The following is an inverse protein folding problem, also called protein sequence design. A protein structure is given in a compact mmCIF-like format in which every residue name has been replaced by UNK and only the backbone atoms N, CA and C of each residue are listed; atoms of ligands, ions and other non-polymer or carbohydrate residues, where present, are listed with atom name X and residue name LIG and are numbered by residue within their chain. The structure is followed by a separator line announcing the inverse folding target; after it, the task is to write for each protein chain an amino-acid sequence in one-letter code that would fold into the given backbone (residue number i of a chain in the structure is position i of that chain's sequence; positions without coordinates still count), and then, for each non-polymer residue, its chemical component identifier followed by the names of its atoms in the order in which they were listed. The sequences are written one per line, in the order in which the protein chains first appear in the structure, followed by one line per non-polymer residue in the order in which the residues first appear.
data_IF_294390933070
#
_entry.id   IF_294390933070
#
_cell.length_a   1.000
_cell.length_b   1.000
_cell.length_c   1.000
_cell.angle_alpha   90.00
_cell.angle_beta   90.00
_cell.angle_gamma   90.00
#
_symmetry.space_group_name_H-M   'P 1'
#
loop_
_entity.id
_entity.type
_entity.pdbx_description
1 polymer ?
#
# COMPACT_ATOMS: atom_id res chain seq x y z
N UNK A 1 10.36 77.17 37.56
CA UNK A 1 8.88 76.43 37.14
C UNK A 1 8.73 75.83 36.06
N UNK A 2 8.90 74.86 35.58
CA UNK A 2 8.62 73.32 34.64
C UNK A 2 7.62 72.63 34.92
N UNK A 3 6.68 72.83 34.43
CA UNK A 3 4.96 71.90 34.21
C UNK A 3 5.73 70.27 33.33
N UNK A 4 5.36 69.37 33.88
CA UNK A 4 5.73 67.94 33.44
C UNK A 4 4.34 67.22 32.66
N UNK A 5 3.93 67.76 31.82
CA UNK A 5 2.82 67.15 31.30
C UNK A 5 2.36 65.23 30.77
N UNK A 6 2.49 64.81 31.90
CA UNK A 6 2.51 63.02 31.54
C UNK A 6 0.85 62.88 30.60
N UNK A 7 1.49 62.82 29.32
CA UNK A 7 0.02 62.05 28.82
C UNK A 7 -0.07 60.92 29.76
N UNK A 8 -1.30 60.82 29.85
CA UNK A 8 -2.14 59.68 30.14
C UNK A 8 -2.34 58.68 28.95
N UNK A 9 -1.74 57.86 28.79
CA UNK A 9 -1.98 56.63 28.30
C UNK A 9 -3.01 55.79 28.25
N UNK A 10 -4.44 56.41 27.39
CA UNK A 10 -5.69 55.54 27.33
C UNK A 10 -5.30 54.25 26.93
N UNK A 11 -5.85 53.47 28.50
CA UNK A 11 -6.11 52.36 28.48
C UNK A 11 -7.16 51.90 27.97
N UNK A 12 -7.04 51.49 26.73
CA UNK A 12 -8.46 50.91 26.06
C UNK A 12 -8.93 49.56 26.38
N UNK A 13 -9.68 48.99 27.21
CA UNK A 13 -10.25 47.77 27.21
C UNK A 13 -10.67 47.12 26.20
N UNK A 14 -10.67 45.76 26.13
CA UNK A 14 -11.56 44.70 25.40
C UNK A 14 -13.06 44.85 25.87
N UNK A 15 -13.76 45.33 24.50
CA UNK A 15 -15.04 45.27 24.26
C UNK A 15 -15.45 43.73 24.88
N UNK A 16 -16.94 43.94 24.91
CA UNK A 16 -17.52 42.05 25.26
C UNK A 16 -17.67 41.46 23.89
N UNK A 17 -18.01 42.71 22.52
CA UNK A 17 -18.22 42.37 21.57
C UNK A 17 -17.15 41.59 21.00
N UNK A 18 -15.97 41.99 21.33
CA UNK A 18 -14.62 42.30 20.40
C UNK A 18 -14.19 40.27 21.41
N UNK A 19 -14.28 40.30 22.41
CA UNK A 19 -14.50 38.90 23.45
C UNK A 19 -14.89 37.42 22.52
N UNK A 20 -16.68 38.09 22.43
CA UNK A 20 -17.59 36.93 21.79
C UNK A 20 -17.08 36.95 20.62
N UNK A 21 -16.43 38.12 19.61
CA UNK A 21 -15.70 36.93 18.19
C UNK A 21 -14.51 36.47 18.32
N UNK A 22 -13.71 36.97 19.10
CA UNK A 22 -12.74 36.13 19.82
C UNK A 22 -12.31 34.81 19.99
N UNK A 23 -13.73 34.49 20.90
CA UNK A 23 -14.15 33.22 21.30
C UNK A 23 -14.70 32.28 20.19
N UNK A 24 -15.93 32.78 19.28
CA UNK A 24 -16.14 32.04 18.39
C UNK A 24 -15.06 32.05 17.00
N UNK A 25 -13.77 32.69 17.39
CA UNK A 25 -12.86 31.76 16.23
C UNK A 25 -12.19 31.47 16.76
N UNK A 26 -11.87 31.48 18.06
CA UNK A 26 -11.48 30.45 18.93
C UNK A 26 -11.45 28.72 18.83
N UNK A 27 -12.79 28.66 18.77
CA UNK A 27 -13.77 27.52 19.01
C UNK A 27 -13.80 27.14 16.92
N UNK A 28 -13.83 27.57 16.54
CA UNK A 28 -13.71 27.08 14.86
C UNK A 28 -12.30 26.69 14.63
N UNK A 29 -11.01 27.39 14.83
CA UNK A 29 -9.68 26.94 15.33
C UNK A 29 -9.26 25.84 15.77
N UNK A 30 -10.43 25.77 17.31
CA UNK A 30 -9.69 24.25 18.12
C UNK A 30 -10.77 22.91 17.44
N UNK A 31 -11.81 23.25 16.63
CA UNK A 31 -12.33 22.51 16.05
C UNK A 31 -11.40 21.74 14.99
N UNK A 32 -11.23 22.53 13.78
CA UNK A 32 -10.38 22.94 12.94
C UNK A 32 -9.21 21.55 12.79
N UNK A 33 -8.38 22.08 14.15
CA UNK A 33 -7.29 21.17 14.86
C UNK A 33 -7.54 19.95 15.06
N UNK A 34 -8.74 19.33 15.89
CA UNK A 34 -9.20 18.41 16.47
C UNK A 34 -9.91 17.17 15.40
N UNK A 35 -9.43 18.04 14.53
CA UNK A 35 -10.36 17.03 13.29
C UNK A 35 -9.16 16.82 12.31
N UNK A 36 -8.10 17.57 11.92
CA UNK A 36 -6.78 17.16 11.03
C UNK A 36 -6.06 16.55 11.50
N UNK A 37 -6.07 16.33 13.56
CA UNK A 37 -4.71 15.97 13.36
C UNK A 37 -4.89 14.57 13.72
N UNK A 38 -6.43 13.21 13.93
CA UNK A 38 -6.51 12.25 13.45
C UNK A 38 -6.64 12.36 11.75
N UNK A 39 -7.00 12.50 11.24
CA UNK A 39 -6.96 12.58 9.97
C UNK A 39 -5.50 12.73 9.14
N UNK A 40 -4.90 13.66 9.62
CA UNK A 40 -3.34 13.39 9.28
C UNK A 40 -2.68 11.53 10.09
N UNK A 41 -2.79 11.24 11.09
CA UNK A 41 -2.33 10.23 11.96
C UNK A 41 -2.89 9.03 10.72
N UNK A 42 -4.38 8.91 10.21
CA UNK A 42 -4.59 7.80 9.82
C UNK A 42 -4.03 7.83 8.41
N UNK A 43 -4.00 8.88 7.40
CA UNK A 43 -2.87 9.19 6.54
C UNK A 43 -1.55 8.83 6.22
N UNK A 44 -0.96 9.15 7.30
CA UNK A 44 0.55 8.70 7.95
C UNK A 44 0.24 7.37 7.85
N UNK A 45 -0.60 6.74 8.49
CA UNK A 45 -0.34 5.18 8.96
C UNK A 45 -0.69 4.20 7.76
N UNK A 46 -1.69 4.80 6.62
CA UNK A 46 -2.00 4.19 5.56
C UNK A 46 -0.67 4.34 4.65
N UNK A 47 -0.11 5.49 4.72
CA UNK A 47 1.12 5.70 3.68
C UNK A 47 2.47 4.99 3.93
N UNK A 48 2.57 5.00 5.11
CA UNK A 48 3.49 3.83 5.88
C UNK A 48 2.98 2.00 5.68
N UNK A 49 2.07 1.50 5.35
CA UNK A 49 1.41 0.51 5.39
C UNK A 49 1.56 0.27 3.66
N UNK A 50 1.14 0.89 2.95
CA UNK A 50 1.34 1.13 1.47
C UNK A 50 3.05 1.13 1.13
N UNK A 51 3.58 1.51 1.97
CA UNK A 51 5.40 1.61 1.51
C UNK A 51 5.66 0.32 2.05
N UNK A 52 5.33 -0.43 2.83
CA UNK A 52 6.18 -1.17 3.41
C UNK A 52 5.43 -2.71 2.76
N UNK A 53 4.00 -2.44 1.89
CA UNK A 53 3.73 -3.24 0.99
C UNK A 53 4.65 -3.42 -0.24
N UNK A 54 4.81 -2.07 -0.45
CA UNK A 54 5.41 -1.90 -1.83
C UNK A 54 6.71 -2.48 -1.78
N UNK A 55 7.77 -2.66 -0.69
CA UNK A 55 8.89 -2.67 -0.57
C UNK A 55 9.12 -4.60 -0.56
N UNK A 56 8.12 -4.62 0.74
CA UNK A 56 7.78 -6.45 0.49
C UNK A 56 7.64 -7.04 -0.94
N UNK A 57 6.23 -6.13 -2.08
CA UNK A 57 5.98 -6.94 -2.98
C UNK A 57 7.78 -6.96 -4.41
N UNK A 58 8.28 -5.60 -4.09
CA UNK A 58 9.40 -5.68 -5.37
C UNK A 58 10.26 -6.37 -4.70
N UNK A 59 10.71 -7.10 -3.31
CA UNK A 59 11.53 -8.25 -2.92
C UNK A 59 11.18 -8.99 -3.47
N UNK A 60 9.96 -9.43 -3.46
CA UNK A 60 9.08 -10.94 -3.85
C UNK A 60 9.44 -11.13 -5.27
N UNK A 61 9.22 -9.73 -6.08
CA UNK A 61 9.09 -9.93 -7.47
C UNK A 61 11.00 -10.19 -8.29
N UNK A 62 11.66 -9.53 -7.15
CA UNK A 62 13.06 -9.75 -7.69
C UNK A 62 13.58 -10.94 -7.14
N UNK A 63 13.24 -12.12 -6.44
CA UNK A 63 13.23 -13.06 -5.61
C UNK A 63 12.36 -13.96 -6.83
N UNK A 64 11.66 -13.75 -7.61
CA UNK A 64 11.38 -14.54 -9.01
C UNK A 64 11.84 -14.29 -10.23
N UNK A 65 12.48 -12.96 -10.48
CA UNK A 65 13.46 -12.41 -11.25
C UNK A 65 14.17 -12.97 -11.38
N UNK A 66 14.76 -13.59 -10.29
CA UNK A 66 16.59 -14.17 -10.02
C UNK A 66 16.37 -15.66 -10.39
N UNK A 67 15.31 -16.07 -10.86
CA UNK A 67 15.01 -17.70 -10.85
C UNK A 67 14.96 -17.96 -12.42
N UNK A 68 15.39 -19.38 -12.76
CA UNK A 68 15.82 -19.93 -13.97
C UNK A 68 14.52 -19.84 -14.62
N UNK A 69 14.30 -19.32 -16.45
CA UNK A 69 13.43 -19.32 -17.09
C UNK A 69 13.20 -20.97 -17.12
N UNK A 70 13.65 -21.62 -17.09
CA UNK A 70 13.12 -23.33 -16.95
C UNK A 70 12.96 -23.51 -15.65
N UNK A 71 12.81 -22.94 -14.22
CA UNK A 71 12.59 -23.49 -13.30
C UNK A 71 10.78 -23.29 -13.05
N UNK A 72 10.03 -24.12 -12.22
CA UNK A 72 8.75 -23.81 -12.57
C UNK A 72 8.09 -23.51 -10.85
N UNK A 73 9.16 -23.20 -10.25
CA UNK A 73 8.44 -23.11 -8.56
C UNK A 73 10.31 -22.81 -7.83
N UNK A 74 9.93 -22.35 -6.46
CA UNK A 74 11.18 -21.66 -5.66
C UNK A 74 10.36 -22.21 -4.29
N UNK A 75 11.23 -22.34 -3.34
CA UNK A 75 10.60 -22.26 -2.18
C UNK A 75 11.58 -20.98 -1.61
N UNK A 76 10.72 -20.41 -0.72
CA UNK A 76 11.28 -19.24 -0.07
C UNK A 76 11.74 -19.54 1.20
N UNK A 77 12.30 -18.42 2.16
CA UNK A 77 13.44 -18.51 3.19
C UNK A 77 12.34 -18.57 4.13
N UNK A 78 10.79 -18.67 4.09
CA UNK A 78 9.95 -18.96 5.08
C UNK A 78 9.33 -20.27 5.01
N UNK A 79 9.95 -21.38 3.74
CA UNK A 79 9.39 -22.45 3.47
C UNK A 79 8.46 -22.56 2.43
N UNK A 80 7.90 -21.66 1.83
CA UNK A 80 6.70 -21.44 0.89
C UNK A 80 7.12 -21.94 -0.67
N UNK A 81 6.49 -23.09 -0.90
CA UNK A 81 6.93 -23.09 -2.20
C UNK A 81 5.93 -21.99 -3.40
N UNK A 82 6.36 -21.39 -4.16
CA UNK A 82 6.13 -20.42 -4.90
C UNK A 82 6.54 -21.04 -6.50
N UNK A 83 4.89 -20.95 -6.89
CA UNK A 83 4.84 -21.43 -8.28
C UNK A 83 5.00 -20.50 -9.68
N UNK A 84 6.07 -20.67 -10.33
CA UNK A 84 6.40 -19.75 -11.32
C UNK A 84 5.84 -20.38 -12.73
N UNK A 85 4.68 -20.97 -12.73
CA UNK A 85 4.22 -21.89 -13.71
C UNK A 85 4.99 -22.57 -14.86
N UNK A 86 4.06 -22.91 -15.21
CA UNK A 86 4.44 -24.36 -16.25
C UNK A 86 4.32 -24.31 -17.52
N UNK A 87 5.73 -24.49 -18.38
CA UNK A 87 6.05 -24.05 -19.70
C UNK A 87 4.97 -24.82 -20.67
N UNK A 88 4.14 -25.97 -19.84
CA UNK A 88 3.30 -26.99 -20.83
C UNK A 88 1.79 -26.45 -21.06
N UNK A 89 1.76 -25.35 -20.43
CA UNK A 89 0.18 -24.47 -20.50
C UNK A 89 0.95 -22.69 -21.36
N UNK A 90 0.99 -22.25 -21.75
CA UNK A 90 1.94 -21.50 -22.84
C UNK A 90 0.45 -20.61 -22.91
N UNK A 91 0.82 -19.48 -23.40
CA UNK A 91 -0.19 -17.96 -23.25
C UNK A 91 -1.48 -18.27 -22.49
N UNK A 92 -1.24 -18.81 -21.39
CA UNK A 92 -2.37 -18.76 -20.32
C UNK A 92 -2.19 -17.88 -18.91
N UNK A 93 -2.90 -17.60 -18.80
CA UNK A 93 -2.60 -17.46 -16.66
C UNK A 93 -2.94 -18.13 -15.97
N UNK A 94 -1.80 -18.62 -15.51
CA UNK A 94 -1.59 -19.16 -14.24
C UNK A 94 -1.90 -18.80 -12.83
N UNK A 95 -1.90 -19.69 -12.68
CA UNK A 95 -1.95 -19.03 -10.74
C UNK A 95 -3.07 -18.29 -10.13
N UNK A 96 -3.11 -17.51 -9.50
CA UNK A 96 -4.00 -15.99 -9.00
C UNK A 96 -5.50 -15.63 -10.21
N UNK A 97 -6.27 -15.56 -10.24
CA UNK A 97 -7.40 -14.89 -11.01
C UNK A 97 -6.70 -13.51 -11.49
N UNK A 98 -7.03 -12.92 -12.32
CA UNK A 98 -6.55 -12.06 -13.04
C UNK A 98 -7.95 -11.02 -13.62
N UNK A 99 -7.86 -9.29 -13.39
CA UNK A 99 -8.82 -8.60 -13.91
C UNK A 99 -8.32 -7.24 -14.47
N UNK A 100 -8.89 -7.04 -15.53
CA UNK A 100 -8.30 -5.84 -16.24
C UNK A 100 -9.23 -4.98 -15.85
N UNK A 101 -8.72 -3.83 -15.11
CA UNK A 101 -9.34 -2.26 -14.74
C UNK A 101 -8.13 -1.36 -15.61
N UNK A 102 -9.39 -0.75 -16.49
CA UNK A 102 -8.32 0.06 -17.07
C UNK A 102 -7.38 0.07 -17.89
N UNK A 103 -7.37 -0.71 -19.03
CA UNK A 103 -6.36 -1.45 -19.54
C UNK A 103 -5.24 -2.22 -18.83
N UNK A 104 -4.79 -1.84 -17.53
CA UNK A 104 -4.39 -2.35 -16.36
C UNK A 104 -4.68 -3.81 -16.27
N UNK A 105 -3.50 -4.63 -15.33
CA UNK A 105 -4.33 -6.06 -15.17
C UNK A 105 -4.02 -6.59 -13.75
N UNK A 106 -4.69 -6.50 -12.82
CA UNK A 106 -4.53 -6.50 -11.75
C UNK A 106 -5.02 -8.16 -11.21
N UNK A 107 -4.32 -8.58 -9.83
CA UNK A 107 -5.01 -9.98 -9.26
C UNK A 107 -6.50 -9.46 -8.97
N UNK A 108 -7.45 -10.76 -8.96
CA UNK A 108 -8.45 -10.67 -8.16
C UNK A 108 -8.57 -11.29 -6.96
N UNK A 109 -8.48 -10.03 -5.74
CA UNK A 109 -8.67 -10.26 -4.74
C UNK A 109 -9.63 -10.90 -4.12
N UNK A 110 -10.82 -10.54 -4.85
CA UNK A 110 -11.95 -11.38 -4.56
C UNK A 110 -12.17 -12.72 -4.79
N UNK A 111 -11.29 -13.40 -5.68
CA UNK A 111 -11.26 -15.03 -5.81
C UNK A 111 -10.79 -15.54 -4.87
N UNK A 112 -11.37 -17.08 -4.91
CA UNK A 112 -10.40 -17.70 -4.01
C UNK A 112 -8.65 -17.41 -3.91
N UNK A 113 -8.07 -17.86 -2.96
CA UNK A 113 -6.51 -17.98 -2.85
C UNK A 113 -6.34 -19.17 -3.66
N UNK A 114 -4.58 -19.16 -4.37
CA UNK A 114 -4.80 -20.17 -5.40
C UNK A 114 -3.51 -20.95 -4.69
N UNK A 115 -3.52 -21.82 -4.26
CA UNK A 115 -2.35 -22.56 -3.63
C UNK A 115 -0.88 -22.77 -4.71
N UNK A 116 0.25 -22.34 -4.01
CA UNK A 116 1.46 -22.13 -4.49
C UNK A 116 1.56 -20.98 -5.50
N UNK A 117 0.26 -19.89 -5.41
CA UNK A 117 0.38 -18.63 -6.38
C UNK A 117 -0.21 -17.76 -5.38
N UNK A 118 -0.22 -18.32 -4.09
CA UNK A 118 -0.61 -16.79 -2.92
C UNK A 118 0.26 -17.80 -1.58
N UNK A 119 0.11 -16.51 -0.27
CA UNK A 119 0.29 -16.71 0.98
C UNK A 119 -0.04 -15.84 1.43
N UNK A 120 0.17 -15.23 2.83
CA UNK A 120 0.01 -14.84 3.78
C UNK A 120 1.46 -14.94 4.72
N UNK A 121 1.91 -13.00 4.35
CA UNK A 121 2.96 -12.47 4.82
C UNK A 121 2.89 -11.93 6.05
N UNK A 122 3.18 -11.98 7.37
CA UNK A 122 3.72 -11.20 8.61
C UNK A 122 4.67 -10.66 8.68
N UNK A 123 4.94 -9.48 8.84
CA UNK A 123 6.33 -8.50 8.90
C UNK A 123 6.70 -9.36 10.41
N UNK A 124 7.36 -9.99 10.70
CA UNK A 124 8.00 -10.18 12.23
C UNK A 124 8.68 -8.82 13.05
N UNK A 125 8.75 -7.57 12.03
CA UNK A 125 9.14 -6.25 13.23
C UNK A 125 7.67 -5.80 13.40
N UNK A 126 6.76 -5.77 12.90
CA UNK A 126 5.96 -4.63 13.00
C UNK A 126 4.85 -5.91 14.28
N UNK A 127 4.92 -4.68 15.49
CA UNK A 127 4.28 -4.57 16.83
C UNK A 127 2.78 -5.57 16.82
N UNK A 128 2.00 -4.20 15.54
CA UNK A 128 0.56 -4.76 15.18
C UNK A 128 0.38 -5.98 14.22
N UNK A 129 1.26 -6.53 13.98
CA UNK A 129 1.12 -7.67 13.64
C UNK A 129 0.14 -7.57 12.27
N UNK A 130 0.03 -6.80 11.39
CA UNK A 130 -0.24 -6.54 10.14
C UNK A 130 0.15 -7.34 9.17
N UNK A 131 -0.87 -8.17 8.51
CA UNK A 131 -0.99 -9.82 7.67
C UNK A 131 -1.46 -8.97 6.30
N UNK A 132 -0.68 -9.66 5.69
CA UNK A 132 -0.78 -9.21 4.12
C UNK A 132 -0.61 -10.44 3.19
N UNK A 133 -1.63 -10.48 2.40
CA UNK A 133 -2.29 -11.27 1.49
C UNK A 133 -1.19 -11.02 0.26
N UNK A 134 -0.50 -12.07 -0.28
CA UNK A 134 0.32 -11.66 -1.48
C UNK A 134 -0.30 -12.70 -2.16
N UNK A 135 -0.56 -12.14 -3.73
CA UNK A 135 -0.85 -13.21 -4.73
C UNK A 135 -0.23 -12.62 -5.90
N UNK A 136 -0.39 -13.55 -6.99
CA UNK A 136 0.44 -13.65 -8.11
C UNK A 136 0.42 -14.12 -9.61
N UNK A 137 0.01 -13.97 -10.33
CA UNK A 137 -0.05 -14.90 -11.70
C UNK A 137 0.90 -15.02 -12.60
N UNK A 138 1.11 -15.55 -13.51
CA UNK A 138 2.43 -16.26 -14.40
C UNK A 138 1.60 -16.39 -15.69
N UNK A 139 2.13 -15.69 -16.61
CA UNK A 139 1.73 -16.10 -17.89
C UNK A 139 3.30 -16.07 -19.06
N UNK A 140 2.91 -17.34 -19.26
CA UNK A 140 4.20 -18.14 -19.98
C UNK A 140 4.24 -17.57 -21.39
N UNK A 141 5.27 -17.41 -22.03
CA UNK A 141 5.42 -17.64 -23.40
C UNK A 141 6.13 -18.45 -24.00
N UNK A 142 6.05 -19.56 -24.99
CA UNK A 142 7.28 -20.64 -25.22
C UNK A 142 6.38 -21.59 -26.01
N UNK A 143 7.01 -22.93 -26.55
CA UNK A 143 6.50 -23.67 -27.42
C UNK A 143 6.33 -25.01 -26.11
N UNK A 144 5.31 -24.99 -25.14
CA UNK A 144 5.12 -26.14 -25.05
C UNK A 144 5.85 -26.68 -23.73
N UNK A 145 6.88 -26.60 -24.11
CA UNK A 145 8.41 -27.49 -22.99
C UNK A 145 9.17 -26.05 -22.80
N UNK A 146 9.56 -25.66 -23.30
CA UNK A 146 10.39 -24.52 -23.00
C UNK A 146 9.83 -23.13 -22.91
N UNK A 147 9.78 -22.44 -21.99
CA UNK A 147 9.72 -21.16 -21.57
C UNK A 147 10.74 -20.14 -22.22
N UNK A 148 10.39 -19.26 -23.49
CA UNK A 148 11.13 -18.00 -23.73
C UNK A 148 10.94 -16.63 -23.01
N UNK A 149 9.41 -16.79 -22.58
CA UNK A 149 9.57 -15.66 -21.24
C UNK A 149 8.75 -16.07 -20.38
N UNK A 150 8.87 -15.33 -19.17
CA UNK A 150 7.48 -15.16 -18.45
C UNK A 150 7.13 -13.72 -17.46
N UNK A 151 6.05 -13.31 -18.11
CA UNK A 151 5.43 -12.33 -17.28
C UNK A 151 4.83 -12.74 -15.92
N UNK A 152 5.24 -11.99 -14.61
CA UNK A 152 4.77 -12.35 -13.12
C UNK A 152 3.93 -10.68 -13.33
N UNK A 153 2.62 -11.05 -12.56
CA UNK A 153 1.40 -10.06 -12.19
C UNK A 153 1.33 -10.22 -10.49
N UNK A 154 1.65 -9.40 -9.78
CA UNK A 154 2.12 -9.69 -8.22
C UNK A 154 1.15 -8.78 -7.85
N UNK A 155 0.48 -9.18 -6.78
CA UNK A 155 -0.74 -8.02 -6.59
C UNK A 155 0.06 -8.64 -4.77
N UNK A 156 -0.27 -7.10 -3.68
CA UNK A 156 -0.54 -7.12 -2.38
C UNK A 156 -1.45 -6.38 -1.91
N UNK A 157 -2.44 -6.42 -0.98
CA UNK A 157 -3.39 -6.22 0.04
C UNK A 157 -3.55 -6.73 1.24
N UNK A 158 -3.50 -5.51 2.57
CA UNK A 158 -3.61 -5.68 4.03
C UNK A 158 -4.60 -7.02 4.01
N UNK A 159 -4.57 -7.66 4.54
CA UNK A 159 -5.83 -8.45 5.55
C UNK A 159 -6.61 -8.13 5.98
N UNK A 160 -7.51 -8.21 6.76
CA UNK A 160 -8.76 -7.30 7.69
C UNK A 160 -8.73 -6.11 8.16
N UNK A 161 -8.67 -5.65 7.06
CA UNK A 161 -9.22 -4.04 7.52
C UNK A 161 -10.74 -3.96 6.38
N UNK A 162 -11.40 -2.86 7.16
CA UNK A 162 -12.65 -2.91 6.44
C UNK A 162 -12.68 -2.00 5.67
N UNK A 163 -11.69 -2.05 4.99
CA UNK A 163 -11.69 -0.43 3.92
C UNK A 163 -11.58 -1.11 2.71
N UNK A 164 -12.04 -0.67 1.06
CA UNK A 164 -11.32 -0.91 0.09
C UNK A 164 -9.75 -0.29 0.03
N UNK A 165 -8.89 -1.60 0.56
CA UNK A 165 -7.87 -1.05 0.00
C UNK A 165 -7.18 -1.59 -1.22
N UNK A 166 -6.80 -0.44 -2.01
CA UNK A 166 -6.41 -0.66 -3.44
C UNK A 166 -5.15 -2.07 -2.98
N UNK A 167 -4.88 -3.14 -3.59
CA UNK A 167 -4.03 -3.97 -3.47
C UNK A 167 -2.88 -3.02 -4.61
N UNK A 168 -1.78 -3.08 -4.54
CA UNK A 168 -0.32 -2.82 -4.88
C UNK A 168 -0.50 -4.22 -5.89
N UNK A 169 -0.08 -3.45 -7.44
CA UNK A 169 0.19 -4.03 -8.08
C UNK A 169 1.58 -3.95 -9.08
N UNK A 170 1.95 -5.21 -9.24
CA UNK A 170 3.92 -5.19 -10.29
C UNK A 170 3.41 -5.99 -10.89
N UNK A 171 3.33 -5.26 -12.15
CA UNK A 171 3.62 -6.29 -13.72
C UNK A 171 5.40 -5.60 -14.34
N UNK A 172 6.11 -7.19 -14.41
CA UNK A 172 7.07 -7.68 -15.05
C UNK A 172 7.04 -8.52 -16.09
N UNK A 173 8.23 -8.57 -16.90
CA UNK A 173 8.91 -9.97 -17.74
C UNK A 173 9.99 -9.80 -17.67
N UNK A 174 10.03 -11.13 -17.85
CA UNK A 174 11.67 -11.58 -17.97
C UNK A 174 12.03 -12.37 -19.56
N UNK A 175 12.53 -11.94 -20.42
CA UNK A 175 12.87 -12.63 -21.61
C UNK A 175 14.01 -13.32 -21.86
N UNK A 176 14.03 -14.74 -22.70
CA UNK A 176 15.82 -15.02 -22.87
C UNK A 176 16.01 -14.23 -24.22
#
# INVERSE_FOLDING_TARGET
MQRSTRRRARQQGFSLLEMLIATVILLVGLVAVAQLVPASVLLNYRNRMDSTALVFAQRRLDQMLDQPLTSNFFVDSLGNTCQLGDPATPNVVQGSNVISINNETHIDFGSAAVSGYSFTYRDPTDPNGTTYEVRWAVIITGNGTVASSKRYILGVRQVGGGGFFLPITLDTMVTR
#
